data_IF_427297002802
#
_entry.id   IF_427297002802
#
_cell.length_a   1.000
_cell.length_b   1.000
_cell.length_c   1.000
_cell.angle_alpha   90.00
_cell.angle_beta   90.00
_cell.angle_gamma   90.00
#
_symmetry.space_group_name_H-M   'P 1'
#
loop_
_entity.id
_entity.type
_entity.pdbx_description
1 polymer ?
#
# COMPACT_ATOMS: atom_id res chain seq x y z
N UNK A 1 14.51 -34.11 13.94
CA UNK A 1 15.30 -33.55 12.94
C UNK A 1 14.66 -32.14 13.06
N UNK A 2 15.05 -30.95 13.13
CA UNK A 2 13.91 -30.10 12.70
C UNK A 2 14.48 -29.64 11.28
N UNK A 3 13.38 -29.36 10.58
CA UNK A 3 13.61 -29.19 8.91
C UNK A 3 12.75 -28.04 8.60
N UNK A 4 13.21 -26.52 8.92
CA UNK A 4 12.59 -25.35 8.56
C UNK A 4 12.26 -25.55 7.12
N UNK A 5 10.82 -24.61 6.87
CA UNK A 5 10.76 -24.32 5.83
C UNK A 5 9.82 -23.34 5.88
N UNK A 6 9.03 -22.32 7.14
CA UNK A 6 8.12 -21.83 7.39
C UNK A 6 7.88 -20.47 6.52
N UNK A 7 9.06 -19.64 5.53
CA UNK A 7 9.79 -18.66 5.15
C UNK A 7 9.21 -18.99 3.66
N UNK A 8 8.93 -19.80 2.67
CA UNK A 8 8.52 -20.02 1.71
C UNK A 8 7.09 -19.62 1.37
N UNK A 9 6.26 -19.84 2.00
CA UNK A 9 4.15 -20.21 2.13
C UNK A 9 4.23 -18.88 2.43
N UNK A 10 4.64 -17.78 3.08
CA UNK A 10 4.05 -16.79 3.67
C UNK A 10 4.11 -15.36 2.94
N UNK A 11 5.90 -15.47 2.15
CA UNK A 11 6.05 -14.44 1.29
C UNK A 11 5.25 -15.09 -0.09
N UNK A 12 4.69 -16.48 -0.72
CA UNK A 12 3.92 -16.22 -1.49
C UNK A 12 2.25 -16.30 -0.76
N UNK A 13 2.21 -16.23 -0.11
CA UNK A 13 0.55 -15.62 0.25
C UNK A 13 0.25 -14.64 0.14
N UNK A 14 1.37 -13.64 0.37
CA UNK A 14 1.35 -12.06 0.12
C UNK A 14 1.11 -11.80 -1.01
N UNK A 15 1.71 -12.23 -2.10
CA UNK A 15 1.74 -11.81 -3.57
C UNK A 15 0.47 -11.50 -4.09
N UNK A 16 -0.58 -11.91 -4.14
CA UNK A 16 -1.66 -11.22 -4.40
C UNK A 16 -2.16 -10.15 -3.54
N UNK A 17 -1.94 -10.24 -2.21
CA UNK A 17 -1.95 -8.95 -2.03
C UNK A 17 -1.31 -7.60 -2.65
N UNK A 18 0.11 -8.16 -2.57
CA UNK A 18 1.01 -7.12 -2.79
C UNK A 18 0.68 -6.38 -4.08
N UNK A 19 0.06 -7.55 -5.33
CA UNK A 19 -0.46 -7.44 -6.16
C UNK A 19 -1.25 -6.52 -6.39
N UNK A 20 -2.87 -6.77 -5.48
CA UNK A 20 -3.80 -5.57 -5.42
C UNK A 20 -3.15 -4.07 -4.91
N UNK A 21 -2.75 -4.24 -4.03
CA UNK A 21 -1.62 -2.82 -3.60
C UNK A 21 -1.02 -1.89 -4.54
N UNK A 22 -0.47 -2.87 -5.68
CA UNK A 22 0.24 -2.22 -6.40
C UNK A 22 -0.90 -1.87 -7.43
N UNK A 23 -1.44 -2.32 -7.52
CA UNK A 23 -3.01 -2.18 -8.54
C UNK A 23 -3.60 -0.65 -8.37
N UNK A 24 -4.09 -0.67 -7.02
CA UNK A 24 -4.47 0.55 -6.69
C UNK A 24 -3.46 1.61 -6.45
N UNK A 25 -2.34 1.77 -6.20
CA UNK A 25 -1.22 2.58 -6.76
C UNK A 25 -1.64 3.46 -7.59
N UNK A 26 -1.41 2.20 -8.59
CA UNK A 26 -1.43 2.37 -10.76
C UNK A 26 -2.70 3.27 -10.40
N UNK A 27 -3.99 2.84 -10.25
CA UNK A 27 -5.30 3.51 -10.58
C UNK A 27 -4.98 4.91 -9.97
N UNK A 28 -4.88 5.01 -8.87
CA UNK A 28 -4.77 6.60 -8.06
C UNK A 28 -3.53 7.19 -8.85
N UNK A 29 -2.42 6.73 -10.20
CA UNK A 29 -1.07 7.61 -10.31
C UNK A 29 -1.60 8.79 -10.58
N UNK A 30 -2.86 8.98 -11.81
CA UNK A 30 -3.06 10.35 -12.28
C UNK A 30 -3.22 11.20 -11.42
N UNK A 31 -4.18 11.15 -10.20
CA UNK A 31 -4.68 12.04 -9.60
C UNK A 31 -3.80 12.25 -8.34
N UNK A 32 -2.54 11.13 -8.09
CA UNK A 32 -1.30 11.24 -7.53
C UNK A 32 -0.21 12.54 -7.89
N UNK A 33 -0.27 12.56 -9.52
CA UNK A 33 0.89 13.38 -10.35
C UNK A 33 0.28 14.89 -10.54
N UNK A 34 -1.17 15.25 -10.09
CA UNK A 34 -1.76 16.07 -10.73
C UNK A 34 -0.92 17.40 -10.13
N UNK A 35 -1.26 18.58 -10.66
CA UNK A 35 -0.45 19.76 -10.05
C UNK A 35 -1.12 20.67 -8.96
N UNK A 36 -2.55 20.02 -8.73
CA UNK A 36 -3.31 20.23 -7.68
C UNK A 36 -3.28 20.00 -6.27
N UNK A 37 -2.39 20.63 -5.53
CA UNK A 37 -2.34 20.06 -4.18
C UNK A 37 -3.15 19.19 -3.41
N UNK A 38 -4.50 19.89 -3.11
CA UNK A 38 -5.81 19.13 -2.70
C UNK A 38 -6.15 18.31 -3.64
N UNK A 39 -6.05 17.87 -4.93
CA UNK A 39 -6.03 16.70 -5.56
C UNK A 39 -5.69 15.10 -5.18
N UNK A 40 -3.92 15.78 -5.00
CA UNK A 40 -3.15 15.04 -4.43
C UNK A 40 -3.64 14.45 -3.44
N UNK A 41 -3.65 15.31 -2.27
CA UNK A 41 -3.66 14.88 -0.96
C UNK A 41 -5.21 14.06 -0.84
N UNK A 42 -5.78 14.96 -1.33
CA UNK A 42 -7.23 13.50 -1.70
C UNK A 42 -6.94 12.41 -1.95
N UNK A 43 -5.85 12.32 -3.36
CA UNK A 43 -5.99 10.87 -4.01
C UNK A 43 -5.11 10.01 -2.63
N UNK A 44 -4.04 10.36 -2.12
CA UNK A 44 -3.50 9.89 -1.07
C UNK A 44 -4.14 9.59 0.09
N UNK A 45 -5.07 10.28 0.60
CA UNK A 45 -5.88 9.88 1.36
C UNK A 45 -7.12 8.45 1.45
N UNK A 46 -7.70 8.95 -0.19
CA UNK A 46 -8.82 7.75 -0.49
C UNK A 46 -7.97 6.82 -0.92
N UNK A 47 -6.50 6.24 -1.34
CA UNK A 47 -5.35 5.42 -1.29
C UNK A 47 -5.25 4.57 -0.19
N UNK A 48 -4.43 5.30 0.58
CA UNK A 48 -4.61 4.91 1.93
C UNK A 48 -5.76 4.13 2.91
N UNK A 49 -6.84 4.55 2.46
CA UNK A 49 -8.12 4.22 3.19
C UNK A 49 -7.74 2.59 2.11
N UNK A 50 -8.16 2.70 0.87
CA UNK A 50 -8.75 1.38 0.09
C UNK A 50 -7.40 0.63 0.37
N UNK A 51 -5.78 1.07 0.87
CA UNK A 51 -4.95 -0.14 0.92
C UNK A 51 -5.24 -0.75 2.54
N UNK A 52 -5.54 0.26 3.63
CA UNK A 52 -6.08 -0.34 4.58
C UNK A 52 -6.85 -1.15 4.48
N UNK A 53 -8.12 -1.43 4.12
CA UNK A 53 -9.05 -2.43 3.25
C UNK A 53 -8.41 -3.36 2.95
N UNK A 54 -7.75 -4.08 2.47
CA UNK A 54 -6.91 -4.88 1.86
C UNK A 54 -5.91 -5.25 2.36
N UNK A 55 -4.97 -4.44 3.32
CA UNK A 55 -4.13 -5.19 4.15
C UNK A 55 -3.99 -4.35 5.22
N UNK A 56 -4.68 -4.58 6.55
CA UNK A 56 -4.03 -3.93 8.07
C UNK A 56 -2.96 -3.22 8.25
N UNK A 57 -1.50 -4.18 8.24
CA UNK A 57 -0.48 -3.93 7.63
C UNK A 57 -0.19 -2.72 7.44
N UNK A 58 -0.91 -1.90 6.34
CA UNK A 58 -0.56 -0.97 5.87
C UNK A 58 -0.93 -0.07 6.37
N UNK A 59 -1.69 0.35 7.78
CA UNK A 59 -1.96 1.31 8.70
C UNK A 59 -0.82 1.24 9.80
N UNK A 60 0.01 0.21 9.86
CA UNK A 60 0.74 0.09 11.18
C UNK A 60 2.49 0.06 10.59
N UNK A 61 2.22 -0.01 9.35
CA UNK A 61 3.68 0.17 8.77
C UNK A 61 3.78 1.66 8.86
N UNK A 62 5.47 1.68 9.39
CA UNK A 62 6.18 2.97 9.42
C UNK A 62 6.66 3.82 8.02
N UNK A 63 6.71 2.47 7.37
CA UNK A 63 7.21 3.00 5.94
C UNK A 63 5.98 3.49 4.63
N UNK A 64 5.07 2.82 5.15
CA UNK A 64 3.57 3.68 4.41
C UNK A 64 3.14 4.79 4.98
N UNK A 65 3.58 4.90 6.32
CA UNK A 65 3.27 6.07 7.28
C UNK A 65 3.68 7.12 6.55
N UNK A 66 4.83 6.98 6.47
CA UNK A 66 6.12 7.90 5.91
C UNK A 66 6.00 8.57 4.32
N UNK A 67 5.64 7.33 3.72
CA UNK A 67 5.37 7.17 2.24
C UNK A 67 3.56 8.50 2.01
N UNK A 68 2.83 7.92 2.81
CA UNK A 68 1.86 9.22 3.06
C UNK A 68 1.76 10.17 2.88
N UNK A 69 2.99 10.43 4.52
CA UNK A 69 3.13 11.91 4.95
C UNK A 69 3.97 12.63 4.03
N UNK A 70 3.94 12.53 2.89
CA UNK A 70 4.72 13.37 1.77
C UNK A 70 3.56 13.84 0.91
N UNK A 71 2.61 13.86 1.80
CA UNK A 71 0.93 14.61 0.89
C UNK A 71 0.02 15.18 1.49
N UNK A 72 0.99 15.17 2.69
CA UNK A 72 0.21 16.29 3.60
C UNK A 72 0.59 17.84 3.87
#
# INVERSE_FOLDING_TARGET
MAGGTAGQGAAADSLPVLAVLLGLIAESSEALDSADDAVRVAAATELRTRMIEVDLLVDDSVIWDRIFGCFD
#
